data_IF_883325828825
#
_entry.id   IF_883325828825
#
_cell.length_a   1.000
_cell.length_b   1.000
_cell.length_c   1.000
_cell.angle_alpha   90.00
_cell.angle_beta   90.00
_cell.angle_gamma   90.00
#
_symmetry.space_group_name_H-M   'P 1'
#
loop_
_entity.id
_entity.type
_entity.pdbx_description
1 polymer ?
#
# COMPACT_ATOMS: atom_id res chain seq x y z
N UNK A 1 -16.13 -51.77 37.89
CA UNK A 1 -15.72 -52.10 39.45
C UNK A 1 -14.74 -53.13 38.96
N UNK A 2 -13.32 -52.75 39.35
CA UNK A 2 -13.08 -52.39 40.53
C UNK A 2 -12.47 -53.82 41.22
N UNK A 3 -11.27 -54.06 41.72
CA UNK A 3 -10.05 -53.62 42.01
C UNK A 3 -8.63 -54.24 41.84
N UNK A 4 -7.74 -53.61 41.23
CA UNK A 4 -6.39 -53.13 41.99
C UNK A 4 -5.36 -54.38 42.82
N UNK A 5 -3.87 -53.83 42.38
CA UNK A 5 -2.72 -54.76 42.86
C UNK A 5 -2.13 -55.96 42.45
N UNK A 6 -0.72 -55.87 42.43
CA UNK A 6 0.11 -54.63 42.26
C UNK A 6 1.44 -55.47 41.71
N UNK A 7 2.26 -55.56 40.51
CA UNK A 7 3.56 -55.74 40.28
C UNK A 7 4.41 -55.28 39.80
N UNK A 8 5.44 -54.26 40.46
CA UNK A 8 6.74 -54.00 40.50
C UNK A 8 7.73 -54.09 38.65
N UNK A 9 7.91 -52.98 38.62
CA UNK A 9 9.39 -53.19 37.75
C UNK A 9 9.30 -51.65 37.11
N UNK A 10 10.52 -50.83 37.89
CA UNK A 10 10.98 -49.62 37.18
C UNK A 10 11.82 -49.90 36.27
N UNK A 11 11.27 -49.75 35.01
CA UNK A 11 12.58 -49.27 34.17
C UNK A 11 12.34 -48.14 33.01
N UNK A 12 13.00 -46.91 33.72
CA UNK A 12 13.43 -46.16 32.98
C UNK A 12 12.90 -45.83 31.58
N UNK A 13 12.32 -44.46 31.69
CA UNK A 13 12.07 -44.24 29.96
C UNK A 13 12.03 -42.51 29.65
N UNK A 14 13.39 -42.13 29.89
CA UNK A 14 13.89 -40.70 29.75
C UNK A 14 13.13 -39.92 28.00
N UNK A 15 12.45 -39.45 28.50
CA UNK A 15 12.46 -38.31 27.35
C UNK A 15 12.59 -36.86 27.68
N UNK A 16 13.59 -35.94 27.03
CA UNK A 16 13.82 -34.94 27.38
C UNK A 16 12.76 -33.85 26.47
N UNK A 17 12.24 -33.56 27.66
CA UNK A 17 11.51 -31.95 27.01
C UNK A 17 12.52 -31.10 26.52
N UNK A 18 13.23 -31.19 25.66
CA UNK A 18 14.06 -30.37 24.86
C UNK A 18 12.98 -28.29 24.91
N UNK A 19 13.33 -27.88 26.12
CA UNK A 19 12.79 -26.49 26.19
C UNK A 19 13.27 -26.24 24.41
N UNK A 20 12.48 -25.80 23.55
CA UNK A 20 12.56 -24.88 22.66
C UNK A 20 12.98 -23.61 22.86
N UNK A 21 13.78 -22.61 22.91
CA UNK A 21 14.22 -21.23 22.91
C UNK A 21 12.97 -20.77 21.84
N UNK A 22 11.79 -20.51 22.50
CA UNK A 22 10.99 -19.71 21.74
C UNK A 22 12.18 -18.40 21.64
N UNK A 23 12.68 -18.63 20.59
CA UNK A 23 13.61 -17.22 20.07
C UNK A 23 12.36 -16.22 19.65
N UNK A 24 12.34 -15.30 20.40
CA UNK A 24 11.76 -13.96 19.97
C UNK A 24 12.82 -13.31 19.23
N UNK A 25 12.34 -13.05 17.59
CA UNK A 25 12.73 -12.54 17.09
C UNK A 25 12.19 -10.76 17.26
N UNK A 26 12.94 -10.24 17.89
CA UNK A 26 12.80 -8.80 18.27
C UNK A 26 13.56 -8.16 17.34
N UNK A 27 12.45 -7.25 16.65
CA UNK A 27 12.80 -6.56 15.96
C UNK A 27 13.67 -5.38 16.10
N UNK A 28 15.20 -5.71 16.38
CA UNK A 28 16.04 -4.69 17.47
C UNK A 28 16.04 -3.11 16.66
N UNK A 29 15.70 -2.53 17.86
CA UNK A 29 15.25 -0.87 17.89
C UNK A 29 16.37 -0.27 16.18
N UNK A 30 17.45 -0.83 16.36
CA UNK A 30 18.41 0.09 15.46
C UNK A 30 18.09 -0.53 14.29
N UNK A 31 17.56 -1.31 13.80
CA UNK A 31 17.13 -2.00 12.71
C UNK A 31 15.46 -0.64 11.80
N UNK A 32 14.66 -0.33 12.83
CA UNK A 32 13.84 0.30 12.74
C UNK A 32 14.03 2.12 12.46
N UNK A 33 15.37 2.55 13.43
CA UNK A 33 15.57 3.71 12.87
C UNK A 33 16.34 3.75 11.51
N UNK A 34 16.92 3.02 11.06
CA UNK A 34 17.51 2.94 9.96
C UNK A 34 16.71 2.79 8.84
N UNK A 35 15.64 1.80 8.66
CA UNK A 35 14.07 2.12 8.15
C UNK A 35 13.49 3.72 7.79
N UNK A 36 13.26 4.23 9.20
CA UNK A 36 12.60 5.08 8.98
C UNK A 36 14.13 6.48 8.19
N UNK A 37 15.27 6.31 8.90
CA UNK A 37 16.27 7.24 8.17
C UNK A 37 15.92 6.75 6.40
N UNK A 38 15.78 5.35 5.76
CA UNK A 38 16.01 5.73 3.97
C UNK A 38 14.73 6.05 3.98
N UNK A 39 13.37 5.29 4.77
CA UNK A 39 12.42 6.35 4.33
C UNK A 39 12.30 7.84 4.28
N UNK A 40 12.85 8.70 4.94
CA UNK A 40 13.23 9.83 4.92
C UNK A 40 13.88 10.52 3.31
N UNK A 41 14.57 9.35 3.72
CA UNK A 41 15.90 9.97 2.11
C UNK A 41 14.98 9.89 0.69
N UNK A 42 14.21 8.34 0.77
CA UNK A 42 13.56 8.54 -0.51
C UNK A 42 12.30 9.43 -0.84
N UNK A 43 11.69 9.61 0.36
CA UNK A 43 10.03 10.31 0.35
C UNK A 43 11.45 11.92 -0.27
N UNK A 44 12.78 12.39 0.05
CA UNK A 44 12.81 14.00 -0.24
C UNK A 44 12.64 14.26 -1.64
N UNK A 45 12.82 13.92 -2.44
CA UNK A 45 12.46 14.32 -4.11
C UNK A 45 11.46 13.75 -4.69
N UNK A 46 10.49 13.49 -3.51
CA UNK A 46 8.98 13.44 -4.09
C UNK A 46 8.10 14.43 -3.88
N UNK A 47 6.95 14.61 -4.65
CA UNK A 47 6.14 15.85 -4.99
C UNK A 47 5.62 16.16 -2.83
N UNK A 48 5.12 15.41 -2.20
CA UNK A 48 4.58 15.75 -1.28
C UNK A 48 5.50 14.93 -0.20
N UNK A 49 6.90 15.12 0.33
CA UNK A 49 7.84 14.86 1.15
C UNK A 49 7.66 14.24 2.34
N UNK A 50 6.34 15.54 3.22
CA UNK A 50 6.13 15.34 4.46
C UNK A 50 5.09 14.26 4.56
N UNK A 51 4.27 14.28 3.52
CA UNK A 51 3.17 13.23 3.47
C UNK A 51 3.77 12.03 3.10
N UNK A 52 4.65 11.73 2.32
CA UNK A 52 5.24 10.34 2.07
C UNK A 52 5.83 9.97 3.48
N UNK A 53 6.81 10.73 3.75
CA UNK A 53 7.18 10.32 5.22
C UNK A 53 6.14 9.58 6.03
N UNK A 54 5.17 10.64 6.64
CA UNK A 54 4.21 10.42 7.45
C UNK A 54 3.23 8.78 7.00
N UNK A 55 2.56 8.79 5.93
CA UNK A 55 2.32 7.63 4.82
C UNK A 55 3.06 6.69 5.18
N UNK A 56 4.53 6.33 5.14
CA UNK A 56 5.03 5.08 4.82
C UNK A 56 6.23 4.63 6.38
N UNK A 57 5.91 5.47 7.05
CA UNK A 57 6.81 5.10 8.34
C UNK A 57 5.95 3.88 9.12
N UNK A 58 4.58 3.81 8.74
CA UNK A 58 3.80 2.97 9.46
C UNK A 58 4.21 1.80 9.15
N UNK A 59 4.77 1.58 7.97
CA UNK A 59 5.53 0.20 7.05
C UNK A 59 6.75 0.09 7.27
N UNK A 60 7.43 0.20 8.21
CA UNK A 60 8.69 0.19 8.69
C UNK A 60 9.22 -0.75 8.86
N UNK A 61 8.64 -1.97 9.45
CA UNK A 61 8.73 -3.55 9.59
C UNK A 61 8.56 -3.72 8.46
N UNK A 62 8.40 -3.88 7.77
CA UNK A 62 7.34 -4.22 6.48
C UNK A 62 8.98 -4.19 5.15
N UNK A 63 9.49 -2.56 5.31
CA UNK A 63 10.52 -2.25 4.70
C UNK A 63 12.42 -2.85 5.15
N UNK A 64 12.03 -4.19 5.13
CA UNK A 64 13.52 -4.27 5.79
C UNK A 64 14.70 -4.22 4.96
N UNK A 65 15.75 -4.21 5.78
CA UNK A 65 17.46 -3.86 4.93
C UNK A 65 16.99 -2.56 4.19
N UNK A 66 16.13 -1.79 4.10
CA UNK A 66 16.30 -0.61 3.24
C UNK A 66 15.85 -0.79 1.44
N UNK A 67 15.02 -2.07 1.20
CA UNK A 67 14.87 -2.46 0.62
C UNK A 67 14.08 -1.55 -0.75
N UNK A 68 14.73 -0.90 -1.55
CA UNK A 68 13.07 -0.10 -2.52
C UNK A 68 12.19 -1.22 -3.46
N UNK A 69 12.29 -2.41 -3.20
CA UNK A 69 11.26 -2.82 -3.92
C UNK A 69 9.92 -2.85 -2.97
N UNK A 70 10.39 -3.08 -1.49
CA UNK A 70 9.38 -3.30 -0.45
C UNK A 70 9.27 -1.61 -0.44
N UNK A 71 9.78 -0.91 -0.57
CA UNK A 71 9.45 0.70 -0.32
C UNK A 71 8.36 0.63 -1.34
N UNK A 72 8.64 0.29 -2.79
CA UNK A 72 7.37 1.19 -3.46
C UNK A 72 6.46 0.19 -3.66
N UNK A 73 6.29 -1.36 -3.27
CA UNK A 73 5.12 -1.90 -2.57
C UNK A 73 4.32 -1.09 -1.50
N UNK A 74 4.70 -0.51 -0.43
CA UNK A 74 4.78 -0.51 0.86
C UNK A 74 3.66 1.22 -0.01
N UNK A 75 3.95 1.85 -0.63
CA UNK A 75 4.00 3.21 -1.14
C UNK A 75 2.42 3.20 -2.53
N UNK A 76 2.46 1.95 -2.94
CA UNK A 76 1.51 1.13 -3.89
C UNK A 76 0.05 1.03 -2.93
N UNK A 77 0.31 0.44 -1.61
CA UNK A 77 -0.64 -0.62 -0.80
C UNK A 77 -1.13 1.09 -0.23
N UNK A 78 -0.18 2.04 0.19
CA UNK A 78 -0.94 3.39 0.95
C UNK A 78 -1.65 3.57 -0.06
N UNK A 79 -1.04 3.84 -1.33
CA UNK A 79 -2.17 4.75 -2.23
C UNK A 79 -3.51 3.45 -2.60
N UNK A 80 -3.15 2.36 -2.65
CA UNK A 80 -4.56 1.52 -2.74
C UNK A 80 -5.35 1.63 -1.64
N UNK A 81 -4.95 1.83 -0.43
CA UNK A 81 -5.84 1.88 0.73
C UNK A 81 -6.45 2.86 0.79
N UNK A 82 -5.97 4.51 0.62
CA UNK A 82 -6.69 5.45 0.57
C UNK A 82 -7.51 6.03 -0.51
N UNK A 83 -7.22 5.10 -1.92
CA UNK A 83 -7.96 5.47 -3.25
C UNK A 83 -9.36 4.33 -2.75
N UNK A 84 -9.32 3.38 -2.02
CA UNK A 84 -10.83 2.66 -1.44
C UNK A 84 -11.38 2.95 -1.15
N UNK A 85 -10.71 3.84 0.62
CA UNK A 85 -11.38 4.87 1.62
C UNK A 85 -12.60 5.95 0.62
N UNK A 86 -11.51 6.46 0.11
CA UNK A 86 -12.26 7.92 -1.14
C UNK A 86 -13.26 7.47 -1.76
N UNK A 87 -13.44 5.89 -2.68
CA UNK A 87 -14.16 5.44 -2.93
C UNK A 87 -15.25 4.95 -2.83
N UNK A 88 -15.08 4.59 -1.31
CA UNK A 88 -16.06 3.99 -0.98
C UNK A 88 -17.02 5.37 -0.45
N UNK A 89 -16.15 6.70 0.19
CA UNK A 89 -17.04 7.99 0.57
C UNK A 89 -17.89 8.43 -0.49
N UNK A 90 -17.31 8.65 -1.98
CA UNK A 90 -17.95 9.28 -2.72
C UNK A 90 -18.85 8.29 -3.09
N UNK A 91 -18.82 6.60 -2.78
CA UNK A 91 -20.44 5.94 -3.26
C UNK A 91 -21.40 6.13 -2.09
N UNK A 92 -21.02 6.58 -0.85
CA UNK A 92 -21.59 6.78 -0.06
C UNK A 92 -22.18 8.54 -0.25
N UNK A 93 -21.54 9.05 -0.46
CA UNK A 93 -21.95 10.57 -0.88
C UNK A 93 -23.11 11.05 -1.95
N UNK A 94 -23.74 9.97 -2.29
CA UNK A 94 -25.31 10.31 -3.41
C UNK A 94 -26.32 9.48 -2.44
N UNK A 95 -26.08 9.53 -1.31
CA UNK A 95 -27.18 9.08 -0.32
C UNK A 95 -27.62 10.59 0.68
N UNK A 96 -26.92 11.50 0.31
CA UNK A 96 -26.62 13.28 0.88
C UNK A 96 -28.28 13.13 0.49
N UNK A 97 -28.97 13.99 1.45
CA UNK A 97 -30.17 14.59 1.05
C UNK A 97 -30.32 16.00 0.42
N UNK A 98 -30.45 16.23 -0.45
CA UNK A 98 -30.98 17.77 -1.24
C UNK A 98 -30.18 18.15 -2.50
N UNK A 99 -29.17 16.66 -2.87
CA UNK A 99 -28.52 16.52 -4.15
C UNK A 99 -29.30 17.34 -5.48
N UNK A 100 -28.70 18.30 -6.02
CA UNK A 100 -28.99 18.77 -8.11
C UNK A 100 -28.75 17.47 -8.59
N UNK A 101 -29.58 17.39 -9.53
CA UNK A 101 -29.15 16.50 -11.04
C UNK A 101 -27.60 16.77 -11.12
N UNK A 102 -26.98 17.68 -11.55
CA UNK A 102 -25.93 17.96 -11.79
C UNK A 102 -24.36 17.45 -10.37
N UNK A 103 -24.88 17.52 -9.22
CA UNK A 103 -24.14 17.29 -8.02
C UNK A 103 -24.23 15.34 -8.06
N UNK A 104 -25.40 15.13 -8.47
CA UNK A 104 -25.83 13.76 -8.91
C UNK A 104 -25.12 13.01 -9.65
N UNK A 105 -24.59 13.94 -10.79
CA UNK A 105 -23.49 13.18 -12.11
C UNK A 105 -22.46 13.54 -11.36
N UNK A 106 -21.62 14.37 -11.01
CA UNK A 106 -20.60 14.63 -10.66
C UNK A 106 -20.11 13.28 -9.44
N UNK A 107 -21.16 13.14 -8.64
CA UNK A 107 -20.47 12.70 -7.90
C UNK A 107 -20.35 10.82 -8.51
N UNK A 108 -21.15 10.15 -9.51
CA UNK A 108 -21.03 9.09 -10.33
C UNK A 108 -19.63 8.96 -10.82
N UNK A 109 -19.40 10.15 -11.93
CA UNK A 109 -18.47 10.63 -12.41
C UNK A 109 -17.34 10.22 -11.67
N UNK A 110 -17.03 10.80 -10.78
CA UNK A 110 -16.00 11.11 -9.87
C UNK A 110 -15.80 8.97 -9.24
N UNK A 111 -17.04 8.62 -8.93
CA UNK A 111 -17.12 7.30 -8.75
C UNK A 111 -16.38 6.27 -9.28
N UNK A 112 -16.90 6.53 -10.86
CA UNK A 112 -16.17 5.82 -12.03
C UNK A 112 -14.71 5.77 -11.71
N UNK A 113 -14.16 7.26 -11.86
CA UNK A 113 -12.83 7.56 -11.96
C UNK A 113 -12.42 6.73 -10.87
N UNK A 114 -12.86 7.02 -9.54
CA UNK A 114 -12.32 6.33 -8.23
C UNK A 114 -11.76 5.03 -8.07
N UNK A 115 -13.20 4.32 -9.08
CA UNK A 115 -13.09 3.00 -9.28
C UNK A 115 -12.46 2.52 -10.38
N UNK A 116 -11.97 3.04 -11.38
CA UNK A 116 -10.57 3.01 -12.26
C UNK A 116 -9.16 3.31 -11.53
N UNK A 117 -9.05 3.92 -10.48
CA UNK A 117 -8.02 4.30 -10.45
C UNK A 117 -7.90 3.12 -8.75
N UNK A 118 -8.62 2.74 -8.28
CA UNK A 118 -8.37 1.60 -7.52
C UNK A 118 -7.85 0.17 -8.39
N UNK A 119 -8.62 -0.08 -9.41
CA UNK A 119 -8.35 -1.20 -10.32
C UNK A 119 -6.62 -1.19 -10.99
N UNK A 120 -6.16 0.11 -11.24
CA UNK A 120 -4.91 0.45 -11.81
C UNK A 120 -4.09 -0.23 -11.02
N UNK A 121 -4.44 0.99 -9.19
CA UNK A 121 -3.32 0.71 -8.33
C UNK A 121 -3.79 -1.36 -8.16
N UNK A 122 -4.72 -1.40 -7.65
CA UNK A 122 -4.48 -3.19 -7.97
C UNK A 122 -3.49 -3.72 -8.46
N UNK A 123 -3.49 -3.52 -9.84
CA UNK A 123 -2.72 -3.89 -10.77
C UNK A 123 -1.25 -3.94 -10.56
N UNK A 124 -0.93 -2.72 -10.00
CA UNK A 124 0.28 -2.29 -10.02
C UNK A 124 0.65 -2.85 -8.59
N UNK A 125 0.15 -3.02 -7.75
CA UNK A 125 0.66 -3.70 -6.39
C UNK A 125 0.92 -5.52 -6.70
N UNK A 126 0.02 -6.01 -7.01
CA UNK A 126 -0.12 -7.76 -7.82
C UNK A 126 0.94 -7.62 -8.91
N UNK A 127 1.50 -7.17 -9.70
CA UNK A 127 3.09 -6.99 -10.83
C UNK A 127 3.79 -6.81 -9.73
N UNK A 128 3.94 -5.62 -8.78
CA UNK A 128 5.41 -5.80 -7.98
C UNK A 128 5.17 -7.03 -7.02
N UNK A 129 4.84 -7.15 -6.57
CA UNK A 129 4.49 -9.10 -5.80
C UNK A 129 4.52 -9.98 -6.45
N UNK A 130 4.00 -10.25 -7.55
CA UNK A 130 4.56 -11.18 -8.70
C UNK A 130 5.77 -10.63 -9.41
N UNK A 131 6.94 -10.45 -9.37
CA UNK A 131 8.01 -9.99 -9.81
C UNK A 131 9.29 -10.90 -8.48
N UNK A 132 9.49 -12.08 -9.08
CA UNK A 132 10.09 -13.01 -8.46
C UNK A 132 11.59 -12.73 -9.43
N UNK A 133 12.51 -11.41 -8.30
CA UNK A 133 13.92 -11.14 -8.27
C UNK A 133 14.37 -12.35 -7.56
N UNK A 134 15.30 -12.94 -8.53
CA UNK A 134 15.61 -14.47 -7.99
C UNK A 134 17.11 -13.72 -7.33
N UNK A 135 17.69 -14.01 -6.47
CA UNK A 135 18.94 -12.69 -5.54
C UNK A 135 19.68 -14.18 -6.61
N UNK A 136 20.87 -13.35 -7.76
CA UNK A 136 21.73 -14.09 -7.93
C UNK A 136 21.84 -14.69 -9.60
N UNK A 137 21.02 -14.38 -10.22
CA UNK A 137 21.04 -14.46 -11.66
C UNK A 137 21.24 -12.83 -12.26
N UNK A 138 22.31 -13.33 -12.94
CA UNK A 138 22.85 -12.45 -13.94
C UNK A 138 21.80 -12.00 -15.10
N UNK A 139 21.63 -10.92 -15.21
CA UNK A 139 20.76 -10.29 -16.51
C UNK A 139 20.61 -10.99 -18.04
N UNK A 140 19.99 -12.15 -18.08
CA UNK A 140 19.17 -12.55 -18.96
C UNK A 140 17.52 -12.26 -19.05
N UNK A 141 17.33 -11.64 -17.58
CA UNK A 141 15.66 -11.51 -16.86
C UNK A 141 15.65 -9.96 -17.04
N UNK A 142 16.56 -8.92 -17.56
CA UNK A 142 16.60 -7.59 -17.57
C UNK A 142 14.77 -7.60 -18.67
N UNK A 143 14.76 -8.21 -19.86
CA UNK A 143 13.95 -7.40 -20.40
C UNK A 143 12.32 -7.85 -19.67
N UNK A 144 11.99 -9.09 -18.49
CA UNK A 144 10.92 -9.08 -18.06
C UNK A 144 10.89 -7.97 -16.84
N UNK A 145 12.07 -8.24 -15.99
CA UNK A 145 12.13 -6.45 -15.05
C UNK A 145 11.65 -5.45 -15.83
N UNK A 146 12.12 -5.09 -16.51
CA UNK A 146 11.81 -3.72 -17.39
C UNK A 146 9.98 -3.68 -18.12
N UNK A 147 9.50 -4.70 -18.55
CA UNK A 147 8.44 -5.26 -18.95
C UNK A 147 7.41 -5.29 -17.86
N UNK A 148 7.55 -5.85 -16.54
CA UNK A 148 6.33 -5.59 -15.20
C UNK A 148 6.70 -3.94 -15.01
N UNK A 149 8.15 -3.33 -14.72
CA UNK A 149 8.43 -2.32 -14.03
C UNK A 149 7.53 -0.93 -15.19
N UNK A 150 7.13 -1.30 -16.06
CA UNK A 150 6.91 -0.07 -17.59
C UNK A 150 5.05 -0.44 -17.19
N UNK A 151 4.86 -1.70 -17.07
CA UNK A 151 3.22 -2.34 -16.83
C UNK A 151 2.88 -0.97 -15.42
N UNK A 152 3.65 -1.36 -14.57
CA UNK A 152 3.46 -1.01 -12.69
C UNK A 152 3.27 1.12 -13.03
N UNK A 153 4.70 1.74 -14.06
CA UNK A 153 4.88 2.84 -14.35
C UNK A 153 3.25 3.65 -15.02
N UNK A 154 2.32 2.70 -16.00
CA UNK A 154 1.74 2.82 -16.82
C UNK A 154 0.60 3.04 -15.94
N UNK A 155 0.16 2.13 -15.09
CA UNK A 155 -1.17 1.69 -14.17
C UNK A 155 -0.93 2.48 -13.33
N UNK A 156 0.19 3.23 -12.45
CA UNK A 156 -0.40 3.81 -11.66
C UNK A 156 -0.08 5.60 -11.96
N UNK A 157 0.79 5.95 -12.90
CA UNK A 157 0.72 6.97 -13.64
C UNK A 157 -1.08 7.32 -14.44
N UNK A 158 -1.91 6.23 -14.73
CA UNK A 158 -3.04 5.98 -14.97
C UNK A 158 -3.43 6.47 -13.63
N UNK A 159 -3.58 5.61 -12.77
CA UNK A 159 -4.28 6.17 -11.53
C UNK A 159 -4.48 7.04 -11.40
N UNK A 160 -3.42 8.05 -11.03
CA UNK A 160 -2.95 9.39 -10.92
C UNK A 160 -4.06 10.39 -11.84
N UNK A 161 -4.46 10.21 -13.27
CA UNK A 161 -4.92 10.79 -13.96
C UNK A 161 -6.41 10.70 -13.28
N UNK A 162 -6.85 9.54 -13.18
CA UNK A 162 -8.23 9.47 -13.14
C UNK A 162 -8.14 10.38 -11.76
N UNK A 163 -7.83 10.40 -10.91
CA UNK A 163 -7.88 10.85 -9.33
C UNK A 163 -8.13 12.26 -9.83
N UNK A 164 -7.22 12.80 -10.41
CA UNK A 164 -7.31 14.05 -10.55
C UNK A 164 -8.13 14.53 -11.77
N UNK A 165 -8.94 13.62 -12.79
CA UNK A 165 -9.94 14.25 -13.04
C UNK A 165 -11.57 13.86 -12.58
N UNK A 166 -11.35 13.35 -11.25
CA UNK A 166 -12.31 13.56 -9.94
C UNK A 166 -12.16 14.39 -9.51
N UNK A 167 -10.94 15.00 -9.29
CA UNK A 167 -10.68 16.03 -8.52
C UNK A 167 -10.97 17.47 -9.02
N UNK A 168 -10.67 17.48 -10.68
CA UNK A 168 -10.97 18.89 -11.49
C UNK A 168 -12.56 18.82 -11.77
N UNK A 169 -13.20 17.44 -11.78
CA UNK A 169 -15.02 17.65 -11.66
C UNK A 169 -15.49 18.81 -10.18
N UNK A 170 -14.55 18.55 -9.07
CA UNK A 170 -15.11 19.06 -8.58
C UNK A 170 -14.23 20.51 -8.23
N UNK A 171 -13.45 21.10 -8.94
CA UNK A 171 -12.54 22.24 -9.00
C UNK A 171 -13.52 23.54 -9.32
N UNK A 172 -14.61 23.23 -9.99
CA UNK A 172 -15.44 24.59 -10.87
C UNK A 172 -16.22 24.80 -9.46
N UNK A 173 -16.25 26.29 -9.62
CA UNK A 173 -17.62 27.14 -8.49
C UNK A 173 -18.90 27.05 -8.63
N UNK A 174 -19.48 25.74 -9.07
CA UNK A 174 -20.76 25.33 -9.69
C UNK A 174 -21.26 24.56 -8.74
N UNK A 175 -20.67 24.04 -8.09
CA UNK A 175 -20.77 23.17 -6.75
C UNK A 175 -20.60 24.05 -5.54
N UNK A 176 -21.59 23.76 -4.26
CA UNK A 176 -21.14 24.82 -3.12
C UNK A 176 -21.75 23.82 -2.05
N UNK A 177 -20.72 23.32 -0.77
CA UNK A 177 -21.15 23.06 -0.16
C UNK A 177 -20.28 21.74 1.10
N UNK A 178 -20.48 21.55 2.17
CA UNK A 178 -19.56 20.87 2.76
C UNK A 178 -19.32 19.29 2.23
N UNK A 179 -19.98 18.46 1.47
CA UNK A 179 -20.13 17.47 0.86
C UNK A 179 -19.13 17.57 -0.16
N UNK A 180 -19.08 18.67 -0.76
CA UNK A 180 -18.30 18.75 -1.95
C UNK A 180 -16.52 18.88 -1.43
N UNK A 181 -16.42 19.65 -0.55
CA UNK A 181 -15.02 19.93 0.06
C UNK A 181 -14.81 18.47 1.14
N UNK A 182 -15.66 18.01 1.30
CA UNK A 182 -15.10 16.48 2.04
C UNK A 182 -14.96 15.37 1.17
N UNK A 183 -15.13 15.53 -0.21
CA UNK A 183 -14.57 14.59 -1.68
C UNK A 183 -13.69 14.85 -1.79
N UNK A 184 -13.41 16.20 -2.10
CA UNK A 184 -12.33 17.09 -2.90
C UNK A 184 -10.98 17.05 -1.77
N UNK A 185 -10.71 17.05 -0.50
CA UNK A 185 -9.63 16.85 0.44
C UNK A 185 -9.44 15.13 0.46
N UNK A 186 -10.29 14.09 0.56
CA UNK A 186 -10.10 13.04 -0.06
C UNK A 186 -9.51 12.95 -1.11
N UNK A 187 -10.27 12.99 -2.61
CA UNK A 187 -9.45 12.55 -3.61
C UNK A 187 -8.09 12.99 -3.85
N UNK A 188 -7.74 14.78 -3.17
CA UNK A 188 -6.30 15.12 -3.53
C UNK A 188 -5.47 14.76 -2.31
N UNK A 189 -6.14 13.76 -1.51
CA UNK A 189 -5.42 13.12 -0.70
C UNK A 189 -5.06 12.16 -1.06
N UNK A 190 -5.58 11.08 -1.83
CA UNK A 190 -5.46 10.18 -2.92
C UNK A 190 -4.34 10.26 -4.03
N UNK A 191 -4.50 11.68 -5.05
CA UNK A 191 -3.22 12.25 -5.87
C UNK A 191 -2.27 12.38 -5.04
N UNK A 192 -2.10 12.56 -4.31
CA UNK A 192 -1.18 13.08 -3.28
C UNK A 192 -0.45 11.97 -3.28
N UNK A 193 -0.42 10.64 -2.45
CA UNK A 193 0.24 9.50 -2.28
C UNK A 193 0.44 8.92 -3.47
N UNK A 194 -0.15 8.85 -4.28
CA UNK A 194 0.20 8.40 -5.67
C UNK A 194 0.72 8.93 -6.78
N UNK A 195 0.86 10.02 -6.27
CA UNK A 195 1.94 11.14 -7.10
C UNK A 195 3.73 10.47 -6.28
N UNK A 196 3.44 10.71 -4.94
CA UNK A 196 4.65 10.19 -3.98
C UNK A 196 5.04 8.47 -4.41
N UNK A 197 3.98 7.67 -4.59
CA UNK A 197 4.26 6.30 -5.00
C UNK A 197 4.93 6.24 -6.44
N UNK A 198 4.43 6.96 -7.47
CA UNK A 198 5.09 6.62 -8.83
C UNK A 198 6.20 7.09 -8.58
N UNK A 199 6.36 8.29 -7.96
CA UNK A 199 8.25 8.70 -7.80
C UNK A 199 9.19 7.63 -7.38
N UNK A 200 8.51 6.78 -6.42
CA UNK A 200 9.05 5.59 -5.34
C UNK A 200 9.51 4.44 -6.30
N UNK A 201 8.46 4.27 -7.43
CA UNK A 201 8.17 2.94 -8.54
C UNK A 201 9.35 3.65 -9.63
N UNK A 202 9.65 5.04 -9.93
CA UNK A 202 10.80 5.52 -10.52
C UNK A 202 11.79 5.27 -10.10
N UNK A 203 12.14 5.58 -8.42
CA UNK A 203 13.11 5.29 -7.97
C UNK A 203 14.03 3.94 -8.25
N UNK A 204 12.50 2.47 -7.96
CA UNK A 204 13.39 1.41 -8.44
C UNK A 204 13.68 0.90 -9.48
N UNK A 205 12.43 1.61 -10.26
CA UNK A 205 12.89 0.94 -11.92
C UNK A 205 14.71 1.30 -11.99
N UNK A 206 15.22 3.02 -11.85
CA UNK A 206 16.22 3.01 -12.30
C UNK A 206 17.23 2.68 -11.19
N UNK A 207 17.14 1.52 -10.43
CA UNK A 207 18.02 0.83 -9.31
C UNK A 207 18.85 -0.49 -9.76
#
# INVERSE_FOLDING_TARGET
MGMINNTVSRLVFLVLLTGLPFICYGSSATGTASTISFIKSSCSSTRYPTLCVQSLTSYASAIQQNNKQQLAQAALSESLVRAHAAKEYVAQSIKFRGLRAREYAAIKDCLEQMGDSVDRLSKSVEELKGMHMHPGKSNSNQPEFIWHVSNIQTWVSAALTDVNTCFDGYSSKALNGKLKTSIRERVLNVAQVTSNALALVNRFASS
#
